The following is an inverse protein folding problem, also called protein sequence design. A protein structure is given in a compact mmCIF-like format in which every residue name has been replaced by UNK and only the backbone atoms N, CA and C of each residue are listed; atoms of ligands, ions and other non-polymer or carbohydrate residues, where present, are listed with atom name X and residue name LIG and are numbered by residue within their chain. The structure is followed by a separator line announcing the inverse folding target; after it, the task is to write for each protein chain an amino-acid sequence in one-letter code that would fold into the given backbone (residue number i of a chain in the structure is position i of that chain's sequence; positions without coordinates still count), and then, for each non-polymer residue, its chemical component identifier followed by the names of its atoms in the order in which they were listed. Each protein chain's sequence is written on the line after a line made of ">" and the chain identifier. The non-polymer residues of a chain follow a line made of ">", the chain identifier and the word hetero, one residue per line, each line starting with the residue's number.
data_IF_404541859157
#
_entry.id   IF_404541859157
#
_cell.length_a   1.000
_cell.length_b   1.000
_cell.length_c   1.000
_cell.angle_alpha   90.00
_cell.angle_beta   90.00
_cell.angle_gamma   90.00
#
_symmetry.space_group_name_H-M   'P 1'
#
loop_
_entity.id
_entity.type
_entity.pdbx_description
1 polymer ?
#
# COMPACT_ATOMS: atom_id res chain seq x y z
N UNK A 1 -32.60 -18.39 1.88
CA UNK A 1 -31.21 -17.58 2.03
C UNK A 1 -30.93 -16.46 0.97
N UNK A 2 -30.95 -15.09 1.84
CA UNK A 2 -31.18 -14.37 0.54
C UNK A 2 -29.84 -14.19 -0.26
N UNK A 3 -30.40 -14.35 -1.84
CA UNK A 3 -29.22 -14.15 -2.68
C UNK A 3 -29.43 -12.47 -2.50
N UNK A 4 -27.89 -11.80 -2.51
CA UNK A 4 -27.47 -10.44 -2.46
C UNK A 4 -27.49 -10.55 -3.85
N UNK A 5 -28.38 -10.19 -4.53
CA UNK A 5 -28.04 -9.75 -6.24
C UNK A 5 -28.21 -8.30 -6.81
N UNK A 6 -26.80 -8.10 -6.36
CA UNK A 6 -26.11 -6.31 -6.10
C UNK A 6 -25.00 -6.32 -7.28
N UNK A 7 -24.98 -5.80 -7.65
CA UNK A 7 -24.21 -4.99 -9.21
C UNK A 7 -23.48 -3.42 -9.10
N UNK A 8 -22.62 -3.74 -9.99
CA UNK A 8 -21.95 -2.24 -9.66
C UNK A 8 -20.36 -2.45 -10.40
N UNK A 9 -19.84 -0.92 -10.44
CA UNK A 9 -18.10 -1.02 -10.63
C UNK A 9 -17.93 -1.54 -9.08
N UNK A 10 -16.88 -2.38 -9.57
CA UNK A 10 -15.69 -2.94 -8.47
C UNK A 10 -14.78 -1.95 -7.36
N UNK A 11 -14.77 -1.53 -6.53
CA UNK A 11 -13.60 -0.85 -5.28
C UNK A 11 -13.25 -1.92 -5.06
N UNK A 12 -11.69 -1.19 -4.24
CA UNK A 12 -11.09 -1.61 -3.63
C UNK A 12 -12.03 -2.07 -2.20
N UNK A 13 -11.57 -3.61 -1.47
CA UNK A 13 -12.11 -3.87 -0.17
C UNK A 13 -12.17 -2.69 1.05
N UNK A 14 -13.09 -2.18 1.71
CA UNK A 14 -13.19 -1.92 3.15
C UNK A 14 -12.48 -2.47 4.44
N UNK A 15 -11.92 -2.43 5.03
CA UNK A 15 -11.39 -3.02 5.74
C UNK A 15 -11.38 -2.54 7.53
N UNK A 16 -11.96 -3.05 8.08
CA UNK A 16 -12.02 -2.51 9.86
C UNK A 16 -11.35 -3.83 10.61
N UNK A 17 -10.66 -3.16 11.50
CA UNK A 17 -9.73 -3.46 12.17
C UNK A 17 -10.60 -4.23 13.55
N UNK A 18 -11.00 -5.28 13.44
CA UNK A 18 -11.72 -6.28 14.54
C UNK A 18 -10.95 -8.19 14.17
N UNK A 19 -11.58 -8.51 15.43
CA UNK A 19 -11.06 -9.91 15.40
C UNK A 19 -12.27 -11.23 15.61
N UNK A 20 -12.41 -11.59 14.16
CA UNK A 20 -11.54 -11.14 13.26
C UNK A 20 -11.76 -10.22 12.29
N UNK A 21 -10.86 -9.94 11.88
CA UNK A 21 -11.06 -8.72 10.56
C UNK A 21 -12.31 -8.42 9.72
N UNK A 22 -13.18 -7.33 9.96
CA UNK A 22 -14.38 -7.24 8.99
C UNK A 22 -13.92 -6.68 7.31
N UNK A 23 -14.36 -7.25 6.32
CA UNK A 23 -14.50 -6.76 5.15
C UNK A 23 -15.40 -6.70 4.40
N UNK A 24 -15.72 -5.35 3.73
CA UNK A 24 -16.68 -4.93 2.94
C UNK A 24 -16.96 -4.81 1.50
N UNK A 25 -17.56 -5.09 0.41
CA UNK A 25 -16.90 -5.51 -0.88
C UNK A 25 -18.32 -3.76 -0.96
N UNK A 26 -17.30 -2.46 -1.73
CA UNK A 26 -18.52 -1.88 -2.38
C UNK A 26 -18.50 -1.71 -3.62
N UNK A 27 -20.08 -1.77 -3.77
CA UNK A 27 -20.40 -2.60 -5.33
C UNK A 27 -21.26 -1.63 -5.86
N UNK A 28 -20.90 -0.33 -6.70
CA UNK A 28 -22.02 0.79 -6.75
C UNK A 28 -22.30 1.20 -5.43
N UNK A 29 -23.44 1.23 -4.69
CA UNK A 29 -24.16 2.34 -4.22
C UNK A 29 -24.07 1.64 -2.68
N UNK A 30 -23.88 0.19 -2.97
CA UNK A 30 -24.15 -0.88 -1.88
C UNK A 30 -22.64 -1.17 -1.20
N UNK A 31 -22.60 -1.39 0.61
CA UNK A 31 -21.17 -1.93 1.01
C UNK A 31 -21.98 -3.21 1.79
N UNK A 32 -21.16 -4.78 0.70
CA UNK A 32 -22.12 -5.72 1.26
C UNK A 32 -20.79 -6.52 2.12
N UNK A 33 -21.82 -6.86 3.51
CA UNK A 33 -20.22 -7.23 4.27
C UNK A 33 -20.00 -8.48 3.69
N UNK A 34 -18.42 -9.25 3.96
CA UNK A 34 -18.40 -10.16 3.28
C UNK A 34 -18.25 -11.21 4.66
N UNK A 35 -17.66 -11.35 5.39
CA UNK A 35 -17.67 -11.86 6.66
C UNK A 35 -18.77 -12.70 6.72
N UNK A 36 -20.45 -12.50 6.70
CA UNK A 36 -21.22 -14.06 6.97
C UNK A 36 -21.43 -14.56 5.80
N UNK A 37 -20.03 -14.54 4.55
CA UNK A 37 -19.98 -15.68 3.58
C UNK A 37 -19.23 -16.41 3.81
N UNK A 38 -18.59 -16.16 4.24
CA UNK A 38 -16.94 -17.19 4.86
C UNK A 38 -17.68 -18.48 4.57
N UNK A 39 -16.83 -19.32 3.88
CA UNK A 39 -17.48 -20.95 3.77
C UNK A 39 -18.28 -21.26 2.45
N UNK A 40 -19.18 -19.83 2.06
CA UNK A 40 -20.15 -20.00 1.61
C UNK A 40 -20.05 -19.93 -0.03
N UNK A 41 -20.53 -20.65 -0.82
CA UNK A 41 -20.27 -20.48 -2.64
C UNK A 41 -20.70 -19.36 -2.93
N UNK A 42 -19.52 -18.32 -3.30
CA UNK A 42 -20.34 -16.93 -3.84
C UNK A 42 -20.06 -17.35 -5.29
N UNK A 43 -20.98 -16.14 -6.21
CA UNK A 43 -20.83 -16.68 -7.51
C UNK A 43 -20.97 -15.02 -8.08
N UNK A 44 -19.70 -14.65 -8.83
CA UNK A 44 -19.10 -13.09 -9.19
C UNK A 44 -19.53 -13.25 -10.90
N UNK A 45 -20.25 -12.25 -11.69
CA UNK A 45 -20.56 -12.65 -12.66
C UNK A 45 -20.11 -11.00 -13.46
N UNK A 46 -19.11 -11.18 -14.49
CA UNK A 46 -18.69 -9.81 -15.04
C UNK A 46 -19.88 -9.57 -16.04
N UNK A 47 -20.63 -8.25 -15.89
CA UNK A 47 -21.59 -7.48 -16.99
C UNK A 47 -20.87 -7.11 -18.39
N UNK A 48 -19.68 -7.01 -18.61
CA UNK A 48 -18.97 -7.09 -19.99
C UNK A 48 -18.96 -5.75 -19.61
N UNK A 49 -19.12 -4.49 -18.47
CA UNK A 49 -18.84 -2.69 -18.72
C UNK A 49 -17.60 -2.88 -17.68
N UNK A 50 -16.70 -1.69 -18.43
CA UNK A 50 -16.00 -0.97 -17.56
C UNK A 50 -16.01 0.15 -17.11
N UNK A 51 -15.91 0.98 -16.10
CA UNK A 51 -15.88 2.07 -16.16
C UNK A 51 -15.13 2.88 -15.51
N UNK A 52 -14.26 3.84 -15.59
CA UNK A 52 -13.28 4.61 -15.37
C UNK A 52 -13.37 4.96 -13.65
N UNK A 53 -12.67 4.23 -12.75
CA UNK A 53 -12.76 4.71 -11.74
C UNK A 53 -12.57 6.03 -11.05
N UNK A 54 -11.89 7.02 -11.90
CA UNK A 54 -12.03 8.31 -11.71
C UNK A 54 -12.93 9.55 -12.25
N UNK A 55 -13.24 9.29 -14.02
CA UNK A 55 -14.17 9.82 -14.35
C UNK A 55 -15.37 9.19 -14.69
N UNK A 56 -15.28 7.93 -14.54
CA UNK A 56 -16.76 7.18 -14.75
C UNK A 56 -17.30 6.63 -16.02
N UNK A 57 -15.96 7.37 -17.10
CA UNK A 57 -16.18 7.11 -19.01
C UNK A 57 -16.11 5.38 -18.93
N UNK A 58 -17.20 4.71 -19.61
CA UNK A 58 -17.28 3.30 -20.21
C UNK A 58 -15.75 3.55 -21.00
N UNK A 59 -15.43 1.97 -20.81
CA UNK A 59 -14.47 1.58 -21.68
C UNK A 59 -13.95 0.27 -21.84
N UNK A 60 -13.61 -0.32 -23.17
CA UNK A 60 -13.06 -1.59 -23.44
C UNK A 60 -12.07 -2.05 -22.27
N UNK A 61 -11.54 -2.20 -22.00
CA UNK A 61 -10.40 -1.80 -20.81
C UNK A 61 -10.18 -1.00 -20.03
N UNK A 62 -9.46 -2.11 -18.86
CA UNK A 62 -9.04 -1.18 -17.79
C UNK A 62 -7.36 -0.79 -17.70
N UNK A 63 -7.35 0.51 -17.37
CA UNK A 63 -5.53 0.26 -17.04
C UNK A 63 -4.85 0.85 -15.74
N UNK A 64 -4.11 0.71 -15.30
CA UNK A 64 -3.26 0.92 -14.18
C UNK A 64 -4.61 0.54 -13.04
N UNK A 65 -4.92 -0.48 -12.51
CA UNK A 65 -5.86 -0.63 -11.38
C UNK A 65 -7.50 -0.02 -11.65
N UNK A 66 -7.67 0.42 -12.91
CA UNK A 66 -9.23 0.72 -12.48
C UNK A 66 -9.37 2.26 -13.53
N UNK A 67 -8.26 2.73 -14.56
CA UNK A 67 -8.33 4.12 -14.96
C UNK A 67 -8.95 3.61 -16.53
N UNK A 68 -9.45 4.53 -17.52
CA UNK A 68 -9.60 4.82 -18.89
C UNK A 68 -7.60 5.34 -18.91
N UNK A 69 -7.62 5.54 -20.52
CA UNK A 69 -6.40 5.49 -21.38
C UNK A 69 -6.22 7.06 -20.83
N UNK A 70 -7.29 7.68 -21.26
CA UNK A 70 -6.94 9.11 -21.02
C UNK A 70 -7.00 9.82 -19.79
N UNK A 71 -7.43 9.05 -18.47
CA UNK A 71 -6.65 8.95 -17.45
C UNK A 71 -5.53 8.58 -17.13
N UNK A 72 -5.39 6.95 -17.45
CA UNK A 72 -3.77 7.07 -17.54
C UNK A 72 -2.63 8.02 -17.87
N UNK A 73 -3.05 8.43 -18.69
CA UNK A 73 -2.10 9.29 -19.10
C UNK A 73 -1.87 10.32 -18.42
N UNK A 74 -2.90 11.31 -18.45
CA UNK A 74 -2.99 12.65 -17.66
C UNK A 74 -3.06 12.41 -15.80
N UNK A 75 -3.24 12.06 -15.82
CA UNK A 75 -3.13 11.89 -13.55
C UNK A 75 -1.94 11.62 -13.31
N UNK A 76 -1.64 12.19 -12.37
CA UNK A 76 -0.10 11.99 -11.38
C UNK A 76 -0.34 11.06 -10.60
N UNK A 77 -1.47 9.97 -10.13
CA UNK A 77 -1.95 8.81 -9.26
C UNK A 77 -1.69 7.77 -9.90
N UNK A 78 -1.34 7.94 -11.70
CA UNK A 78 -1.38 6.94 -12.79
C UNK A 78 0.15 6.63 -12.95
N UNK A 79 1.28 7.98 -12.26
CA UNK A 79 2.59 7.56 -12.77
C UNK A 79 3.58 6.89 -11.74
N UNK A 80 4.30 6.20 -12.76
CA UNK A 80 5.37 4.98 -12.15
C UNK A 80 5.61 4.97 -10.47
N UNK A 81 6.01 6.59 -10.39
CA UNK A 81 5.96 6.43 -9.51
C UNK A 81 5.38 6.47 -8.11
N UNK A 82 4.33 6.07 -8.34
CA UNK A 82 2.93 5.32 -7.42
C UNK A 82 3.32 4.07 -6.99
N UNK A 83 3.75 3.32 -7.74
CA UNK A 83 4.20 2.01 -7.63
C UNK A 83 5.89 2.07 -7.12
N UNK A 84 6.48 2.31 -7.98
CA UNK A 84 8.00 2.78 -7.32
C UNK A 84 8.36 3.94 -7.00
N UNK A 85 8.14 4.89 -5.50
CA UNK A 85 8.20 5.60 -4.33
C UNK A 85 9.82 6.02 -5.02
N UNK A 86 10.40 5.78 -5.48
CA UNK A 86 12.20 5.55 -5.81
C UNK A 86 12.62 6.64 -6.90
N UNK A 87 11.09 6.20 -7.66
CA UNK A 87 11.30 7.05 -8.73
C UNK A 87 10.17 8.22 -8.65
N UNK A 88 10.14 8.85 -7.29
CA UNK A 88 9.14 9.95 -7.81
C UNK A 88 9.66 11.21 -7.80
N UNK A 89 9.25 11.96 -8.74
CA UNK A 89 10.12 12.91 -9.91
C UNK A 89 9.85 14.36 -9.70
N UNK A 90 8.42 14.51 -8.69
CA UNK A 90 8.01 15.72 -8.15
C UNK A 90 9.28 16.77 -8.08
N UNK A 91 10.16 16.13 -7.40
CA UNK A 91 11.55 17.26 -7.10
C UNK A 91 11.97 17.78 -8.43
N UNK A 92 11.79 17.45 -9.58
CA UNK A 92 12.27 17.47 -11.02
C UNK A 92 11.41 18.63 -11.76
N UNK A 93 10.10 19.19 -10.70
CA UNK A 93 9.19 19.77 -11.06
C UNK A 93 8.48 18.89 -12.30
N UNK A 94 7.93 17.66 -12.52
CA UNK A 94 8.26 17.35 -13.80
C UNK A 94 6.33 17.06 -13.82
N UNK A 95 6.10 16.70 -12.40
CA UNK A 95 4.25 16.44 -11.82
C UNK A 95 3.65 16.41 -13.19
N UNK A 96 2.67 15.69 -13.19
CA UNK A 96 1.33 16.29 -14.24
C UNK A 96 0.64 16.40 -13.77
N UNK A 97 0.18 16.91 -12.39
CA UNK A 97 -0.11 17.19 -11.21
C UNK A 97 0.13 18.16 -10.03
N UNK A 98 1.24 19.10 -10.22
CA UNK A 98 1.87 19.29 -8.97
C UNK A 98 1.61 19.96 -7.74
N UNK A 99 -0.22 20.70 -7.95
CA UNK A 99 -0.70 20.46 -6.51
C UNK A 99 -1.25 19.60 -6.02
N UNK A 100 -1.32 17.76 -6.95
CA UNK A 100 -1.45 16.79 -6.14
C UNK A 100 -0.64 16.26 -5.74
N UNK A 101 0.52 16.47 -6.33
CA UNK A 101 2.03 15.83 -6.22
C UNK A 101 2.58 16.55 -4.30
N UNK A 102 2.30 17.84 -4.48
CA UNK A 102 2.67 18.25 -3.13
C UNK A 102 1.38 17.87 -2.10
N UNK A 103 -0.19 17.54 -1.89
CA UNK A 103 -1.04 16.71 -1.10
C UNK A 103 -0.56 15.41 -1.10
N UNK A 104 0.17 14.77 -1.73
CA UNK A 104 0.49 12.99 -1.52
C UNK A 104 1.97 12.71 -1.71
N UNK A 105 2.74 13.42 -2.28
CA UNK A 105 4.28 12.85 -2.28
C UNK A 105 4.72 13.59 -1.16
N UNK A 106 4.57 14.89 -0.65
CA UNK A 106 5.66 16.16 0.12
C UNK A 106 4.76 16.04 1.27
N UNK A 107 4.26 15.07 2.27
CA UNK A 107 3.70 14.68 3.28
C UNK A 107 4.35 13.28 3.93
N UNK A 108 4.37 13.47 5.21
CA UNK A 108 4.86 12.47 6.37
C UNK A 108 4.36 11.02 6.08
N UNK A 109 5.31 10.17 5.44
CA UNK A 109 5.58 8.34 5.17
C UNK A 109 6.40 7.92 6.03
N UNK A 110 5.53 6.59 6.06
CA UNK A 110 6.06 5.96 7.14
C UNK A 110 6.68 4.72 6.53
N UNK A 111 7.91 4.26 6.64
CA UNK A 111 8.31 2.77 6.52
C UNK A 111 8.58 1.99 7.68
N UNK A 112 7.99 0.71 7.51
CA UNK A 112 7.78 0.14 8.33
C UNK A 112 7.92 -1.62 8.00
N UNK A 113 8.64 -2.09 9.33
CA UNK A 113 8.45 -4.03 9.19
C UNK A 113 7.16 -4.37 8.97
N UNK A 114 7.14 -5.36 8.63
CA UNK A 114 6.18 -6.17 8.84
C UNK A 114 6.36 -7.75 8.46
N UNK A 115 5.76 -8.58 9.68
CA UNK A 115 5.31 -10.04 9.05
C UNK A 115 4.52 -10.97 8.47
N UNK A 116 4.26 -10.98 7.38
CA UNK A 116 3.15 -12.01 6.41
C UNK A 116 3.53 -13.79 6.33
N UNK A 117 4.44 -13.78 6.24
CA UNK A 117 5.08 -14.77 6.42
C UNK A 117 7.26 -15.10 6.47
N UNK A 118 7.41 -14.55 7.01
CA UNK A 118 8.66 -13.35 7.06
C UNK A 118 8.74 -11.97 6.88
N UNK A 119 10.44 -11.71 7.43
CA UNK A 119 10.23 -9.98 7.88
C UNK A 119 9.91 -9.47 6.07
N UNK A 120 9.48 -8.12 6.30
CA UNK A 120 9.78 -7.58 4.97
C UNK A 120 9.72 -6.02 5.68
N UNK A 121 10.26 -5.08 4.61
CA UNK A 121 9.80 -3.48 4.39
C UNK A 121 8.97 -3.02 3.73
N UNK A 122 7.65 -2.12 4.20
CA UNK A 122 6.84 -1.11 3.59
C UNK A 122 6.76 -0.04 3.75
N UNK A 123 6.20 0.42 2.95
CA UNK A 123 5.86 1.92 2.97
C UNK A 123 4.73 2.19 3.17
N UNK A 124 3.80 3.06 3.94
CA UNK A 124 2.49 3.95 4.14
C UNK A 124 2.77 4.94 4.58
N UNK A 125 1.04 5.55 4.36
CA UNK A 125 0.78 7.30 5.00
C UNK A 125 -0.08 6.46 6.17
N UNK A 126 -0.10 7.43 7.38
CA UNK A 126 -0.96 7.62 8.63
C UNK A 126 -1.98 7.15 8.36
N UNK A 127 -2.55 7.81 7.64
CA UNK A 127 -4.29 7.27 7.39
C UNK A 127 -4.46 5.73 6.52
N UNK A 128 -3.49 5.44 6.48
CA UNK A 128 -4.15 3.86 5.93
C UNK A 128 -3.41 2.60 6.72
N UNK A 129 -2.80 3.37 7.95
CA UNK A 129 -2.76 2.48 9.21
C UNK A 129 -3.51 2.23 9.85
N UNK A 130 -4.80 0.92 10.18
CA UNK A 130 -3.75 -0.22 9.87
C UNK A 130 -4.32 -0.64 8.70
N UNK A 131 -5.16 -0.27 7.90
CA UNK A 131 -5.74 -1.32 6.84
C UNK A 131 -4.94 -1.66 5.24
N UNK A 132 -3.60 -1.07 5.67
CA UNK A 132 -2.47 -1.54 4.66
C UNK A 132 -1.94 -2.87 5.36
N UNK A 133 -1.60 -3.22 6.39
CA UNK A 133 -0.92 -4.12 7.30
C UNK A 133 -1.87 -4.81 6.48
N UNK A 134 -3.27 -4.96 7.05
CA UNK A 134 -4.50 -5.78 6.86
C UNK A 134 -4.63 -6.52 5.45
N UNK A 135 -4.63 -5.63 3.95
CA UNK A 135 -4.45 -5.48 2.59
C UNK A 135 -2.88 -6.72 2.39
N UNK A 136 -1.83 -6.92 3.13
CA UNK A 136 -0.71 -7.40 3.20
C UNK A 136 -0.98 -8.66 3.72
N UNK A 137 -1.65 -9.11 4.63
CA UNK A 137 -1.46 -9.84 5.49
C UNK A 137 -1.25 -9.92 6.59
N UNK A 138 -0.56 -9.19 6.75
CA UNK A 138 0.47 -8.80 7.68
C UNK A 138 -0.37 -9.59 9.79
N UNK A 139 0.61 -10.34 10.12
CA UNK A 139 0.03 -10.67 11.75
C UNK A 139 0.91 -9.69 12.60
N UNK A 140 2.27 -9.12 11.99
CA UNK A 140 2.79 -8.16 13.04
C UNK A 140 3.41 -6.55 12.31
N UNK A 141 3.01 -5.53 12.09
CA UNK A 141 3.75 -4.40 11.82
C UNK A 141 4.47 -3.53 12.76
N UNK A 142 5.47 -2.73 12.41
CA UNK A 142 6.19 -2.18 13.42
C UNK A 142 6.99 -1.13 12.05
N UNK A 143 6.17 0.29 12.43
CA UNK A 143 6.49 1.70 11.83
C UNK A 143 8.60 2.03 12.09
N UNK A 144 9.43 2.02 11.59
CA UNK A 144 10.62 2.20 11.76
C UNK A 144 11.23 3.70 12.10
N UNK A 145 10.55 4.13 10.39
CA UNK A 145 11.30 5.22 10.44
C UNK A 145 10.10 6.19 9.82
N UNK A 146 9.93 7.59 10.14
CA UNK A 146 9.29 8.87 9.75
C UNK A 146 9.96 9.74 8.58
N UNK A 147 9.29 9.74 7.33
CA UNK A 147 10.35 10.53 6.28
C UNK A 147 9.17 11.79 5.76
N UNK A 148 9.66 12.84 5.48
CA UNK A 148 9.21 13.91 4.83
C UNK A 148 8.32 13.99 3.48
N UNK A 149 8.43 12.89 2.80
CA UNK A 149 8.02 12.97 1.52
C UNK A 149 8.18 11.11 0.63
N UNK A 150 7.23 11.11 -0.04
CA UNK A 150 7.32 9.56 -0.83
C UNK A 150 8.73 9.27 -1.31
N UNK A 151 9.23 10.50 -2.17
CA UNK A 151 10.58 10.12 -2.58
C UNK A 151 11.85 9.76 -1.57
N UNK A 152 11.54 10.20 0.02
CA UNK A 152 12.36 9.88 0.46
C UNK A 152 12.33 8.37 1.22
N UNK A 153 10.93 7.63 1.29
CA UNK A 153 10.46 6.61 1.66
C UNK A 153 10.98 5.48 0.33
N UNK A 154 10.88 5.86 -0.51
CA UNK A 154 10.99 5.09 -1.54
C UNK A 154 12.74 4.51 -1.45
N UNK A 155 13.06 5.88 -1.23
CA UNK A 155 15.17 5.41 -1.38
C UNK A 155 15.26 4.64 -0.31
N UNK A 156 14.74 4.43 1.19
CA UNK A 156 14.58 4.42 2.22
C UNK A 156 14.19 2.67 2.00
N UNK A 157 13.26 2.21 1.63
CA UNK A 157 12.06 1.20 1.28
C UNK A 157 13.86 0.82 0.42
N UNK A 158 14.21 0.91 -0.70
CA UNK A 158 15.25 0.16 -1.08
C UNK A 158 16.65 -0.15 -0.74
N UNK A 159 17.16 0.79 0.02
CA UNK A 159 18.12 0.36 1.03
C UNK A 159 17.56 -0.96 1.81
N UNK A 160 16.84 -0.58 2.64
CA UNK A 160 16.01 -1.97 3.44
C UNK A 160 16.25 -3.32 2.86
N UNK A 161 15.57 -3.04 1.24
CA UNK A 161 14.94 -4.48 0.69
C UNK A 161 16.65 -5.18 0.89
N UNK A 162 17.82 -4.53 0.18
CA UNK A 162 19.02 -5.49 0.06
C UNK A 162 19.40 -6.02 1.32
N UNK A 163 18.66 -6.03 2.30
CA UNK A 163 18.65 -7.05 3.74
C UNK A 163 18.14 -7.83 4.04
N UNK A 164 17.10 -7.92 3.44
CA UNK A 164 15.44 -8.30 3.81
C UNK A 164 14.87 -9.17 2.72
N UNK A 165 14.91 -10.40 2.95
CA UNK A 165 14.36 -11.43 1.58
C UNK A 165 13.25 -11.21 1.00
N UNK A 166 13.54 -10.52 -0.33
CA UNK A 166 12.06 -9.90 -0.77
C UNK A 166 11.19 -10.73 -1.49
N UNK A 167 11.10 -11.51 -0.64
CA UNK A 167 9.13 -12.79 -1.44
C UNK A 167 8.92 -13.15 -0.07
N UNK A 168 7.67 -12.61 -0.20
CA UNK A 168 6.23 -13.29 0.74
C UNK A 168 6.13 -15.31 0.06
N UNK A 169 6.04 -15.83 0.70
CA UNK A 169 5.80 -17.08 1.02
C UNK A 169 3.61 -17.22 1.11
N UNK A 170 2.91 -16.75 -0.30
CA UNK A 170 1.51 -16.26 -0.16
C UNK A 170 0.92 -17.81 0.75
N UNK A 171 1.48 -19.17 0.28
CA UNK A 171 0.98 -20.38 0.44
C UNK A 171 0.92 -20.67 1.88
N UNK A 172 2.26 -19.73 2.62
CA UNK A 172 2.78 -20.28 3.76
C UNK A 172 1.47 -19.38 4.81
N UNK A 173 1.53 -17.82 4.66
CA UNK A 173 0.89 -16.53 4.55
C UNK A 173 -0.91 -17.39 4.66
N UNK A 174 -1.45 -17.82 3.67
CA UNK A 174 -2.51 -18.29 3.74
C UNK A 174 -2.95 -19.68 4.55
N UNK A 175 -1.96 -19.97 5.31
CA UNK A 175 -1.95 -21.22 5.79
C UNK A 175 -2.17 -20.86 7.41
N UNK A 176 -2.32 -19.99 7.59
CA UNK A 176 -1.95 -18.76 9.04
C UNK A 176 -0.93 -19.40 10.02
N UNK A 177 0.23 -20.40 9.38
CA UNK A 177 1.17 -20.56 10.19
C UNK A 177 2.26 -19.50 10.03
N UNK A 178 2.05 -18.67 10.56
CA UNK A 178 3.59 -17.77 10.35
C UNK A 178 3.59 -17.60 12.03
N UNK A 179 5.44 -17.64 12.24
CA UNK A 179 5.98 -17.32 13.54
C UNK A 179 6.26 -16.02 13.51
N UNK A 180 5.91 -15.76 14.52
CA UNK A 180 6.36 -14.40 15.18
C UNK A 180 7.37 -13.97 14.73
N UNK A 181 8.04 -12.95 14.89
CA UNK A 181 9.26 -12.42 14.37
C UNK A 181 9.32 -11.54 16.02
N UNK A 182 10.97 -10.89 16.22
CA UNK A 182 11.00 -9.86 17.44
C UNK A 182 11.84 -9.12 16.17
N UNK A 183 10.29 -8.00 15.97
CA UNK A 183 10.58 -6.73 14.98
C UNK A 183 11.00 -5.74 15.66
N UNK A 184 11.22 -5.79 16.97
CA UNK A 184 12.08 -4.20 17.21
C UNK A 184 13.32 -5.28 17.39
N UNK A 185 14.25 -6.77 17.38
CA UNK A 185 15.79 -6.68 17.34
C UNK A 185 15.68 -6.39 15.97
N UNK A 186 14.58 -7.01 15.17
CA UNK A 186 15.12 -7.15 13.51
C UNK A 186 15.02 -5.49 13.26
N UNK A 187 14.59 -4.46 13.55
CA UNK A 187 14.54 -2.77 13.55
C UNK A 187 15.92 -2.56 13.72
N UNK A 188 16.69 -2.61 14.80
CA UNK A 188 17.66 -2.20 16.12
C UNK A 188 18.74 -2.85 15.09
N UNK A 189 18.74 -4.01 14.75
CA UNK A 189 19.95 -4.70 13.63
C UNK A 189 20.18 -3.81 12.49
N UNK A 190 18.51 -3.93 12.17
CA UNK A 190 18.62 -3.04 10.68
C UNK A 190 18.96 -1.55 10.66
N UNK A 191 18.80 -1.02 11.79
CA UNK A 191 19.32 0.29 12.02
C UNK A 191 20.67 0.81 12.15
N UNK A 192 21.25 -0.37 12.67
CA UNK A 192 22.54 -0.63 12.97
C UNK A 192 23.50 -0.62 11.85
N UNK A 193 23.18 -1.37 10.88
CA UNK A 193 23.97 -1.96 9.66
C UNK A 193 23.70 -0.79 8.72
N UNK A 194 22.33 -0.30 8.44
CA UNK A 194 22.26 1.40 7.61
C UNK A 194 22.66 2.52 8.18
N UNK A 195 23.21 2.45 9.13
CA UNK A 195 23.40 3.83 9.85
C UNK A 195 24.19 4.98 9.15
N UNK A 196 25.22 3.94 8.29
CA UNK A 196 25.98 5.23 7.20
C UNK A 196 25.08 5.54 5.93
N UNK A 197 24.32 4.72 5.70
CA UNK A 197 23.56 5.03 4.00
C UNK A 197 22.16 6.12 4.86
N UNK A 198 21.79 5.92 5.94
CA UNK A 198 20.49 6.77 6.39
C UNK A 198 21.08 8.32 6.73
N UNK A 199 22.40 7.99 7.12
CA UNK A 199 23.28 9.38 7.31
C UNK A 199 23.33 10.15 6.31
N UNK A 200 23.86 9.59 5.13
CA UNK A 200 23.68 9.82 3.57
C UNK A 200 22.91 10.53 3.31
N UNK A 201 21.47 9.80 3.45
CA UNK A 201 20.10 10.66 2.98
C UNK A 201 20.05 11.56 3.78
N UNK A 202 19.90 11.64 5.47
CA UNK A 202 19.79 12.97 5.93
C UNK A 202 20.62 14.18 5.67
N UNK A 203 22.09 13.61 5.47
CA UNK A 203 22.83 14.84 4.64
C UNK A 203 22.62 15.35 3.83
N UNK A 204 22.08 14.30 2.42
CA UNK A 204 21.24 15.31 1.37
C UNK A 204 20.34 16.17 1.51
N UNK A 205 19.11 15.38 2.65
CA UNK A 205 17.94 16.14 2.36
C UNK A 205 17.72 17.10 3.52
N UNK A 206 18.57 17.18 4.67
CA UNK A 206 18.14 17.87 6.26
C UNK A 206 18.55 16.59 7.31
N UNK A 207 18.78 17.03 8.24
CA UNK A 207 18.76 15.84 9.40
C UNK A 207 17.38 15.42 10.07
N UNK A 208 16.08 16.19 9.93
CA UNK A 208 15.22 16.35 10.05
C UNK A 208 14.38 15.52 8.98
N UNK A 209 14.85 14.86 8.28
CA UNK A 209 14.03 14.61 6.60
C UNK A 209 13.91 13.14 7.15
N UNK A 210 14.42 12.08 8.13
CA UNK A 210 14.61 10.93 8.16
C UNK A 210 14.69 10.42 9.70
N UNK A 211 13.21 10.17 10.54
CA UNK A 211 13.32 10.09 11.94
C UNK A 211 12.91 8.96 12.65
N UNK A 212 13.81 8.05 13.34
CA UNK A 212 13.82 6.82 14.13
C UNK A 212 11.84 7.00 14.63
N UNK A 213 10.82 6.45 14.11
CA UNK A 213 9.85 5.75 14.82
C UNK A 213 10.06 5.46 16.38
N UNK A 214 9.52 5.96 17.37
CA UNK A 214 9.74 5.68 18.91
C UNK A 214 9.57 4.05 19.20
#
# INVERSE_FOLDING_TARGET
>A
MEAIDTRGSLHKMQVELSAPVNYQLPLGNQLVPLNPYLGRTIRLSFSGDIGCVHCGRATKKSFNQGYCYPCMIKLAQCDRCIVSPETCHYHQGTCREPEWGERNCMRTHYVYLANSSGLKVGITRAENVPSRWIDQGAVQALPILAVQSRYQSGLVEVLFKQHIADKTNWRTMLKGQVDELNLIEARNDLLLRLASDISRLQNRFGLQAIQACD
#
